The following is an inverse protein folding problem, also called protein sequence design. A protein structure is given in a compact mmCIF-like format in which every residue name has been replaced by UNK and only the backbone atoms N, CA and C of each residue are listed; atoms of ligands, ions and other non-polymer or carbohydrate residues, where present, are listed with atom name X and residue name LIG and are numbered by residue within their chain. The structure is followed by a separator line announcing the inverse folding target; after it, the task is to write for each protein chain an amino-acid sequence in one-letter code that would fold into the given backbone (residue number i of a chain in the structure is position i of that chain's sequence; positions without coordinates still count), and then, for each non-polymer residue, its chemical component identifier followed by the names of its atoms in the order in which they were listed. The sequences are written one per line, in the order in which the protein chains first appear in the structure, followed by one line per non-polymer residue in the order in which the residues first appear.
data_IF_688333394071
#
_entry.id   IF_688333394071
#
_cell.length_a   1.000
_cell.length_b   1.000
_cell.length_c   1.000
_cell.angle_alpha   90.00
_cell.angle_beta   90.00
_cell.angle_gamma   90.00
#
_symmetry.space_group_name_H-M   'P 1'
#
loop_
_entity.id
_entity.type
_entity.pdbx_description
1 polymer ?
#
# COMPACT_ATOMS: atom_id res chain seq x y z
N UNK A 1 21.75 9.55 -4.01
CA UNK A 1 22.01 9.06 -3.21
C UNK A 1 20.55 8.54 -2.04
N UNK A 2 19.52 9.44 -2.49
CA UNK A 2 17.89 9.47 -2.53
C UNK A 2 17.72 8.14 -3.01
N UNK A 3 18.11 7.60 -3.73
CA UNK A 3 17.47 6.00 -4.33
C UNK A 3 17.85 4.72 -3.49
N UNK A 4 18.90 5.26 -3.58
CA UNK A 4 19.90 3.84 -2.70
C UNK A 4 19.31 3.45 -1.17
N UNK A 5 19.10 4.89 -0.34
CA UNK A 5 18.51 4.34 0.79
C UNK A 5 17.20 4.12 0.71
N UNK A 6 16.02 4.56 -0.16
CA UNK A 6 15.07 3.98 -0.40
C UNK A 6 14.89 3.28 -1.16
N UNK A 7 15.53 1.94 -2.17
CA UNK A 7 15.59 0.99 -1.96
C UNK A 7 16.19 0.26 -0.53
N UNK A 8 17.09 0.81 -0.23
CA UNK A 8 17.40 -0.38 1.10
C UNK A 8 16.10 -0.36 1.82
N UNK A 9 15.47 0.78 2.40
CA UNK A 9 13.98 0.97 3.17
C UNK A 9 12.88 -0.51 2.70
N UNK A 10 12.98 -0.36 1.54
CA UNK A 10 12.20 -1.14 0.76
C UNK A 10 12.60 -2.52 0.99
N UNK A 11 13.57 -2.62 0.49
CA UNK A 11 14.20 -3.96 0.61
C UNK A 11 13.98 -4.31 2.61
N UNK A 12 14.83 -3.81 3.17
CA UNK A 12 14.04 -4.00 4.52
C UNK A 12 12.97 -4.26 5.26
N UNK A 13 11.93 -3.63 4.50
CA UNK A 13 10.79 -3.40 4.80
C UNK A 13 9.93 -5.00 3.99
N UNK A 14 10.50 -5.24 3.12
CA UNK A 14 9.90 -6.92 2.05
C UNK A 14 10.81 -7.65 3.28
N UNK A 15 12.07 -7.48 3.70
CA UNK A 15 12.31 -8.94 4.35
C UNK A 15 11.59 -8.96 5.49
N UNK A 16 11.54 -8.29 6.32
CA UNK A 16 10.72 -7.33 7.35
C UNK A 16 9.09 -8.63 7.11
N UNK A 17 8.29 -8.38 6.25
CA UNK A 17 6.95 -8.65 5.97
C UNK A 17 7.61 -9.77 5.47
N UNK A 18 7.96 -10.39 4.56
CA UNK A 18 8.49 -11.72 4.16
C UNK A 18 9.10 -12.82 5.09
N UNK A 19 10.39 -12.53 5.69
CA UNK A 19 10.46 -13.40 6.30
C UNK A 19 11.36 -13.58 7.84
N UNK A 20 10.43 -12.63 8.75
CA UNK A 20 10.57 -12.54 9.99
C UNK A 20 9.14 -12.23 10.64
N UNK A 21 7.91 -12.04 10.17
CA UNK A 21 6.75 -12.21 10.37
C UNK A 21 6.14 -13.24 10.71
N UNK A 22 5.58 -13.31 11.80
CA UNK A 22 4.22 -14.80 11.58
C UNK A 22 3.38 -14.58 11.17
N UNK A 23 3.08 -14.84 9.86
CA UNK A 23 2.34 -14.68 8.76
C UNK A 23 1.02 -15.28 8.95
N UNK A 24 -0.75 -14.49 9.50
CA UNK A 24 -1.69 -15.19 9.15
C UNK A 24 -2.29 -15.60 8.21
N UNK A 25 -1.67 -14.73 7.11
CA UNK A 25 -1.91 -14.56 5.67
C UNK A 25 -0.73 -15.47 4.83
N UNK A 26 -1.51 -16.41 3.97
CA UNK A 26 -0.88 -17.47 3.34
C UNK A 26 0.27 -16.68 1.80
N UNK A 27 1.01 -17.57 1.80
CA UNK A 27 1.90 -16.85 0.70
C UNK A 27 1.33 -16.31 -0.74
N UNK A 28 0.66 -17.28 -0.65
CA UNK A 28 -0.31 -17.17 -2.10
C UNK A 28 -0.95 -15.64 -1.94
N UNK A 29 -1.70 -15.75 -0.85
CA UNK A 29 -3.06 -14.46 -0.53
C UNK A 29 -1.75 -13.35 -0.49
N UNK A 30 -0.58 -13.70 -0.02
CA UNK A 30 0.09 -12.35 0.26
C UNK A 30 0.69 -11.58 -1.11
N UNK A 31 1.44 -12.74 -2.28
CA UNK A 31 1.00 -12.58 -3.48
C UNK A 31 0.28 -11.52 -4.58
N UNK A 32 -1.25 -12.03 -4.04
CA UNK A 32 -2.37 -11.73 -4.83
C UNK A 32 -2.75 -10.47 -4.28
N UNK A 33 -2.89 -10.16 -2.84
CA UNK A 33 -2.76 -8.74 -1.82
C UNK A 33 -2.01 -7.37 -2.27
N UNK A 34 -0.61 -8.52 -2.52
CA UNK A 34 0.52 -7.49 -3.08
C UNK A 34 0.28 -6.93 -4.61
N UNK A 35 0.15 -7.89 -5.35
CA UNK A 35 -0.06 -7.29 -7.09
C UNK A 35 -1.51 -6.89 -6.98
N UNK A 36 -2.41 -6.94 -6.14
CA UNK A 36 -3.37 -5.70 -6.16
C UNK A 36 -3.21 -4.56 -5.93
N UNK A 37 -2.48 -4.39 -4.86
CA UNK A 37 -2.08 -3.14 -4.30
C UNK A 37 -1.22 -2.39 -5.20
N UNK A 38 -0.56 -2.90 -6.04
CA UNK A 38 0.11 -2.48 -7.08
C UNK A 38 -0.30 -1.95 -8.00
N UNK A 39 -1.67 -3.00 -8.87
CA UNK A 39 -2.59 -2.58 -9.36
C UNK A 39 -2.96 -1.30 -9.30
N UNK A 40 -3.66 -1.00 -8.05
CA UNK A 40 -4.00 0.37 -7.26
C UNK A 40 -3.17 1.46 -7.16
N UNK A 41 -2.12 1.34 -6.71
CA UNK A 41 -1.22 2.34 -6.40
C UNK A 41 -0.79 3.05 -7.68
N UNK A 42 -0.33 1.82 -8.66
CA UNK A 42 0.21 2.28 -9.87
C UNK A 42 -1.54 3.50 -10.54
N UNK A 43 -2.65 2.47 -10.63
CA UNK A 43 -3.86 3.75 -10.95
C UNK A 43 -4.03 4.70 -10.56
N UNK A 44 -3.53 4.93 -9.40
CA UNK A 44 -3.58 6.26 -8.24
C UNK A 44 -2.82 6.96 -9.11
N UNK A 45 -1.48 6.55 -9.03
CA UNK A 45 -0.68 7.44 -9.70
C UNK A 45 -0.80 8.33 -11.36
N UNK A 46 -1.19 7.44 -11.81
CA UNK A 46 -1.19 7.42 -13.29
C UNK A 46 -2.73 8.48 -13.33
N UNK A 47 -3.48 8.25 -12.36
CA UNK A 47 -4.74 8.95 -12.65
C UNK A 47 -4.24 10.41 -12.41
N UNK A 48 -3.50 10.38 -11.32
CA UNK A 48 -3.43 11.86 -10.13
C UNK A 48 -2.25 12.91 -10.75
N UNK A 49 -1.06 12.38 -11.14
CA UNK A 49 0.01 12.75 -11.64
C UNK A 49 -0.20 12.89 -13.39
N UNK A 50 -0.61 12.01 -14.20
CA UNK A 50 -1.00 12.24 -15.66
C UNK A 50 -1.99 12.97 -15.83
N UNK A 51 -3.30 12.30 -15.55
CA UNK A 51 -4.76 13.60 -16.34
C UNK A 51 -4.45 14.72 -15.40
N UNK A 52 -4.56 14.66 -14.28
CA UNK A 52 -4.91 16.06 -13.37
C UNK A 52 -3.91 16.99 -12.85
N UNK A 53 -2.94 16.31 -13.43
CA UNK A 53 -1.48 17.24 -12.82
C UNK A 53 -1.67 17.87 -11.13
N UNK A 54 -2.46 17.16 -10.66
CA UNK A 54 -2.76 17.47 -8.75
C UNK A 54 -1.26 16.88 -8.30
N UNK A 55 -0.91 16.30 -8.66
CA UNK A 55 0.61 15.60 -8.20
C UNK A 55 1.28 15.53 -9.37
N UNK A 56 2.65 15.64 -8.81
CA UNK A 56 4.26 15.94 -10.02
C UNK A 56 5.50 15.11 -8.79
N UNK A 57 5.76 14.50 -10.07
CA UNK A 57 7.34 13.43 -9.91
C UNK A 57 7.87 14.15 -10.58
N UNK A 58 9.49 14.84 -10.16
CA UNK A 58 10.73 15.03 -10.53
C UNK A 58 11.00 14.00 -11.35
N UNK A 59 11.42 15.13 -12.64
CA UNK A 59 12.23 14.28 -13.57
C UNK A 59 13.61 14.48 -13.27
N UNK A 60 13.86 13.58 -12.44
CA UNK A 60 15.32 13.42 -12.18
C UNK A 60 15.15 12.27 -11.83
N UNK A 61 15.93 11.25 -12.19
CA UNK A 61 16.01 9.64 -12.82
C UNK A 61 15.92 9.13 -11.41
N UNK A 62 16.70 9.74 -9.66
CA UNK A 62 16.43 9.31 -8.53
C UNK A 62 15.26 9.57 -7.61
N UNK A 63 15.04 10.53 -8.12
CA UNK A 63 13.45 10.43 -7.38
C UNK A 63 12.19 10.29 -8.14
N UNK A 64 12.60 9.43 -9.80
CA UNK A 64 11.24 8.88 -10.25
C UNK A 64 11.81 7.55 -9.51
N UNK A 65 12.64 7.08 -9.61
CA UNK A 65 13.17 5.39 -9.52
C UNK A 65 12.83 5.44 -8.01
N UNK A 66 12.84 6.38 -6.91
CA UNK A 66 12.18 6.40 -5.54
C UNK A 66 11.20 5.87 -5.23
N UNK A 67 10.14 7.12 -5.87
CA UNK A 67 8.90 6.73 -6.34
C UNK A 67 8.01 5.71 -7.10
N UNK A 68 8.91 5.29 -8.08
CA UNK A 68 8.31 3.59 -8.57
C UNK A 68 8.53 3.10 -7.68
N UNK A 69 9.73 2.41 -6.48
CA UNK A 69 9.98 1.51 -5.92
C UNK A 69 9.28 1.68 -4.92
N UNK A 70 8.63 2.91 -4.17
CA UNK A 70 7.88 3.14 -3.17
C UNK A 70 6.39 2.44 -3.74
N UNK A 71 6.00 2.64 -4.86
CA UNK A 71 4.82 2.46 -5.64
C UNK A 71 4.72 0.94 -5.85
N UNK A 72 5.82 0.20 -6.04
CA UNK A 72 6.17 -1.56 -6.48
C UNK A 72 5.95 -2.55 -4.90
N UNK A 73 6.70 -1.69 -3.75
CA UNK A 73 6.88 -2.06 -2.99
C UNK A 73 6.31 -1.54 -1.35
N UNK A 74 7.12 -0.67 -1.09
CA UNK A 74 6.70 -0.09 0.21
C UNK A 74 4.97 0.06 0.38
N UNK A 75 4.45 1.06 -0.50
CA UNK A 75 2.69 1.11 -0.33
C UNK A 75 1.74 -0.69 -0.89
N UNK A 76 2.31 -1.31 -1.40
CA UNK A 76 1.90 -2.77 -1.05
C UNK A 76 2.12 -3.52 -0.58
N UNK A 77 3.51 -3.73 0.00
CA UNK A 77 3.83 -3.99 1.49
C UNK A 77 3.11 -3.71 2.73
N UNK A 78 2.62 -2.28 2.90
CA UNK A 78 1.90 -1.85 3.51
C UNK A 78 0.17 -2.46 3.72
N UNK A 79 -0.03 -2.07 2.43
CA UNK A 79 -0.89 -2.08 2.65
C UNK A 79 -1.10 -3.84 2.92
N UNK A 80 -0.76 -4.90 2.46
CA UNK A 80 -0.02 -6.09 3.25
C UNK A 80 -0.33 -6.66 4.44
N UNK A 81 0.17 -5.75 5.34
CA UNK A 81 0.70 -5.98 6.86
C UNK A 81 -0.57 -5.47 7.27
N UNK A 82 -1.63 -4.42 6.51
CA UNK A 82 -2.72 -4.03 7.43
C UNK A 82 -3.79 -5.00 7.34
N UNK A 83 -3.32 -5.33 5.67
CA UNK A 83 -4.75 -6.55 5.93
C UNK A 83 -4.11 -8.39 7.08
N UNK A 84 -3.12 -8.20 6.87
CA UNK A 84 -2.57 -8.76 8.03
C UNK A 84 -3.07 -8.72 9.78
N UNK A 85 -2.97 -7.68 10.06
CA UNK A 85 -3.24 -6.84 11.12
C UNK A 85 -4.72 -6.97 11.03
N UNK A 86 -5.60 -6.56 10.18
CA UNK A 86 -7.01 -6.51 10.75
C UNK A 86 -7.22 -8.09 10.42
N UNK A 87 -7.10 -9.27 10.27
CA UNK A 87 -7.12 -10.76 10.53
C UNK A 87 -6.56 -11.27 11.72
N UNK A 88 -6.24 -10.44 12.20
CA UNK A 88 -5.79 -10.81 13.60
C UNK A 88 -6.84 -10.07 14.94
N UNK A 89 -7.81 -9.20 13.99
CA UNK A 89 -8.72 -8.81 14.95
C UNK A 89 -9.72 -9.31 15.24
N UNK A 90 -10.65 -9.47 15.81
CA UNK A 90 -11.21 -10.54 16.27
C UNK A 90 -13.13 -9.84 16.40
N UNK A 91 -12.80 -8.28 16.71
CA UNK A 91 -14.03 -7.54 16.52
C UNK A 91 -14.03 -6.61 15.47
N UNK A 92 -14.96 -5.88 15.34
CA UNK A 92 -15.15 -4.68 13.92
C UNK A 92 -14.99 -3.82 14.52
N UNK A 93 -14.85 -3.85 15.41
CA UNK A 93 -14.02 -2.17 16.14
C UNK A 93 -12.44 -2.00 15.98
N UNK A 94 -12.13 -3.52 16.59
CA UNK A 94 -10.56 -3.74 16.50
C UNK A 94 -10.30 -3.63 14.58
N UNK A 95 -11.15 -3.94 14.12
CA UNK A 95 -10.86 -4.10 12.39
C UNK A 95 -10.88 -2.60 11.71
N UNK A 96 -11.72 -1.94 12.37
CA UNK A 96 -12.08 -0.43 11.80
C UNK A 96 -11.04 0.86 12.60
N UNK A 97 -10.44 0.43 13.70
CA UNK A 97 -9.53 0.78 14.12
C UNK A 97 -7.66 0.43 13.44
N UNK A 98 -7.86 -0.50 13.16
CA UNK A 98 -6.73 -1.03 12.29
C UNK A 98 -6.63 -0.25 10.85
N UNK A 99 -7.87 -0.68 10.46
CA UNK A 99 -8.07 0.12 9.04
C UNK A 99 -7.85 1.95 9.41
N UNK A 100 -8.11 2.31 10.55
CA UNK A 100 -7.62 4.06 10.61
C UNK A 100 -6.12 4.42 10.79
N UNK A 101 -5.54 3.37 11.64
CA UNK A 101 -4.21 2.84 11.96
C UNK A 101 -3.51 2.90 10.50
N UNK A 102 -4.16 1.83 9.90
CA UNK A 102 -3.47 2.09 8.25
C UNK A 102 -3.37 3.05 7.49
N UNK A 103 -4.90 3.92 7.49
CA UNK A 103 -4.89 5.27 7.03
C UNK A 103 -3.89 5.70 7.21
N UNK A 104 -3.52 6.63 8.68
CA UNK A 104 -3.01 7.15 8.77
C UNK A 104 -1.35 6.92 8.82
N UNK A 105 -1.01 5.64 8.56
CA UNK A 105 0.39 5.32 8.21
C UNK A 105 0.65 5.33 6.81
N UNK A 106 -0.39 5.31 5.94
CA UNK A 106 0.27 5.05 4.51
C UNK A 106 -0.22 6.74 4.07
N UNK A 107 -0.50 7.48 4.88
CA UNK A 107 -1.15 9.02 4.51
C UNK A 107 0.26 9.87 4.91
N UNK A 108 1.21 9.44 6.29
CA UNK A 108 2.25 9.67 6.95
C UNK A 108 3.52 9.30 5.95
N UNK A 109 3.57 7.99 5.69
CA UNK A 109 4.46 7.87 3.96
C UNK A 109 4.26 8.59 2.87
N UNK A 110 3.28 9.10 2.61
CA UNK A 110 2.96 9.68 1.18
C UNK A 110 3.29 11.43 1.23
N UNK A 111 2.98 11.71 2.73
CA UNK A 111 3.53 13.35 3.03
C UNK A 111 5.23 13.20 3.30
N UNK A 112 5.97 12.28 3.43
CA UNK A 112 7.48 12.00 3.72
C UNK A 112 7.67 12.06 2.30
N UNK A 113 6.87 11.15 1.27
CA UNK A 113 7.51 11.57 0.17
C UNK A 113 7.05 13.15 -0.54
N UNK A 114 6.68 13.45 -0.42
CA UNK A 114 6.24 14.85 -0.65
C UNK A 114 7.25 15.51 0.05
N UNK A 115 7.81 15.56 1.13
CA UNK A 115 8.68 16.31 2.01
C UNK A 115 9.81 16.50 1.48
N UNK A 116 10.25 14.88 0.86
CA UNK A 116 11.59 14.28 0.55
C UNK A 116 11.57 14.54 -1.26
N UNK A 117 10.59 15.24 -1.77
CA UNK A 117 10.35 16.02 -3.46
C UNK A 117 10.70 14.90 -4.35
N UNK A 118 10.03 13.18 -3.60
CA UNK A 118 9.70 12.07 -4.28
C UNK A 118 8.13 12.24 -4.96
N UNK A 119 7.69 12.49 -4.32
CA UNK A 119 6.26 13.12 -4.74
C UNK A 119 5.75 14.17 -4.44
N UNK A 120 5.42 15.07 -5.00
CA UNK A 120 5.02 16.42 -4.58
C UNK A 120 4.18 16.90 -4.97
N UNK A 121 2.74 17.34 -3.95
CA UNK A 121 2.04 18.02 -3.97
C UNK A 121 1.53 18.70 -4.28
N UNK A 122 0.73 19.44 -5.58
CA UNK A 122 0.67 21.02 -6.13
C UNK A 122 -0.65 21.30 -5.38
N UNK A 123 -1.75 21.08 -5.77
CA UNK A 123 -2.81 21.36 -5.90
C UNK A 123 -3.75 20.25 -4.91
N UNK A 124 -2.75 19.61 -4.15
CA UNK A 124 -3.60 18.52 -3.18
C UNK A 124 -4.53 19.00 -2.00
N UNK A 125 -5.81 18.85 -1.71
CA UNK A 125 -6.21 19.20 -0.68
C UNK A 125 -5.92 17.97 0.41
N UNK A 126 -5.17 18.88 1.89
CA UNK A 126 -4.64 17.71 2.53
C UNK A 126 -5.40 16.39 3.10
N UNK A 127 -7.19 16.24 2.93
CA UNK A 127 -8.05 15.46 3.08
C UNK A 127 -8.20 14.45 1.97
N UNK A 128 -7.78 14.30 0.67
CA UNK A 128 -7.75 13.44 -0.53
C UNK A 128 -6.92 12.38 -0.12
N UNK A 129 -5.31 12.70 0.70
CA UNK A 129 -4.67 11.42 1.14
C UNK A 129 -5.72 10.41 1.45
N UNK A 130 -5.64 11.06 2.94
CA UNK A 130 -6.59 9.80 3.93
C UNK A 130 -7.80 9.28 2.88
N UNK A 131 -8.36 10.08 2.44
CA UNK A 131 -9.79 9.24 1.70
C UNK A 131 -9.50 8.45 0.38
N UNK A 132 -8.41 8.76 0.01
CA UNK A 132 -8.27 7.70 -0.88
C UNK A 132 -7.25 6.35 -0.38
N UNK A 133 -6.31 6.69 0.50
CA UNK A 133 -6.19 5.17 1.37
C UNK A 133 -6.72 4.56 2.20
N UNK A 134 -7.84 5.53 2.50
CA UNK A 134 -9.51 4.53 2.96
C UNK A 134 -9.97 3.86 2.24
N UNK A 135 -10.25 4.13 0.90
CA UNK A 135 -10.77 3.82 -0.59
C UNK A 135 -9.94 2.54 -0.95
N UNK A 136 -8.82 2.41 -0.97
CA UNK A 136 -7.56 1.37 -1.37
C UNK A 136 -7.61 0.72 -0.60
N UNK A 137 -7.35 0.66 0.72
CA UNK A 137 -7.96 -0.20 1.86
C UNK A 137 -9.23 -1.03 1.97
N UNK A 138 -10.32 -0.29 1.74
CA UNK A 138 -11.30 -0.75 1.47
C UNK A 138 -11.63 -2.04 0.07
N UNK A 139 -11.35 -1.59 -0.66
CA UNK A 139 -11.27 -2.31 -1.91
C UNK A 139 -10.03 -3.60 -1.58
N UNK A 140 -8.98 -3.46 -0.95
CA UNK A 140 -8.22 -4.76 -0.74
C UNK A 140 -9.28 -5.47 0.21
N UNK A 141 -9.78 -4.90 1.45
CA UNK A 141 -10.47 -5.25 2.10
C UNK A 141 -11.66 -6.64 1.73
N UNK A 142 -11.92 -5.85 1.07
CA UNK A 142 -13.45 -6.52 -0.05
C UNK A 142 -12.88 -7.75 -0.79
N UNK A 143 -11.54 -7.37 -1.27
CA UNK A 143 -11.15 -8.43 -2.40
C UNK A 143 -10.53 -9.43 -1.19
N UNK A 144 -9.91 -8.85 -0.47
CA UNK A 144 -9.55 -10.33 0.98
C UNK A 144 -10.84 -11.38 1.21
N UNK A 145 -12.04 -10.68 1.31
CA UNK A 145 -13.10 -11.36 1.72
C UNK A 145 -13.50 -12.18 0.63
N UNK A 146 -13.66 -11.68 -0.65
CA UNK A 146 -13.88 -12.38 -1.85
C UNK A 146 -13.00 -13.51 -2.20
N UNK A 147 -11.66 -13.38 -2.30
CA UNK A 147 -10.76 -14.45 -2.39
C UNK A 147 -10.45 -15.14 -1.39
N UNK A 148 -10.50 -15.14 -0.59
CA UNK A 148 -11.28 -15.82 0.47
C UNK A 148 -12.07 -17.21 0.64
N UNK A 149 -13.54 -16.15 0.65
CA UNK A 149 -14.83 -17.35 0.50
C UNK A 149 -14.84 -17.86 -1.26
N UNK A 150 -14.49 -17.59 -2.05
CA UNK A 150 -14.53 -18.07 -3.44
C UNK A 150 -13.36 -18.67 -4.11
N UNK A 151 -12.04 -18.65 -3.46
CA UNK A 151 -10.94 -19.55 -4.30
C UNK A 151 -10.29 -20.06 -3.04
N UNK A 152 -10.29 -19.73 -1.99
CA UNK A 152 -9.57 -20.64 -1.31
C UNK A 152 -10.62 -21.63 -0.48
N UNK A 153 -12.03 -21.28 -0.43
CA UNK A 153 -13.23 -21.83 0.11
C UNK A 153 -13.34 -23.40 -0.88
N UNK A 154 -12.81 -23.02 -2.04
CA UNK A 154 -13.09 -23.97 -3.05
C UNK A 154 -11.96 -24.86 -3.19
N UNK A 155 -11.31 -24.87 -2.44
CA UNK A 155 -10.00 -25.65 -2.47
C UNK A 155 -9.67 -26.46 -0.95
N UNK A 156 -10.65 -26.23 0.04
CA UNK A 156 -10.88 -27.02 0.99
C UNK A 156 -11.82 -27.75 0.77
N UNK A 157 -12.68 -27.71 0.02
CA UNK A 157 -14.01 -28.61 -0.78
C UNK A 157 -13.39 -29.51 -1.70
N UNK A 158 -12.58 -29.39 -2.50
CA UNK A 158 -11.80 -30.16 -3.57
C UNK A 158 -10.77 -31.08 -2.76
#
# INVERSE_FOLDING_TARGET
MTFAVYLIANAAAALYVLAIRKRRIQSLEVLAYWLLSIILVQNYSAIFYMNTRFTDIPDILSFEGADLVNRLVLYPLAIVLILDLCTACRTMTGKAGTVLAGVCVLTGLEWIDDRTGIHVHRSWAFWWSPAIWLLILLVALGFMAYFRRKLLGGIRRA
#
